data_IF_085737499789
#
_entry.id   IF_085737499789
#
_cell.length_a   1.000
_cell.length_b   1.000
_cell.length_c   1.000
_cell.angle_alpha   90.00
_cell.angle_beta   90.00
_cell.angle_gamma   90.00
#
_symmetry.space_group_name_H-M   'P 1'
#
loop_
_entity.id
_entity.type
_entity.pdbx_description
1 polymer ?
#
# COMPACT_ATOMS: atom_id res chain seq x y z
N UNK A 1 -3.66 2.03 -4.03
CA UNK A 1 -2.88 0.77 -4.57
C UNK A 1 -1.93 0.61 -4.93
N UNK A 2 -1.28 1.57 -6.37
CA UNK A 2 -0.29 2.15 -6.87
C UNK A 2 0.67 2.09 -5.71
N UNK A 3 0.96 2.93 -4.84
CA UNK A 3 1.66 3.27 -3.82
C UNK A 3 2.61 1.96 -3.27
N UNK A 4 2.34 0.62 -3.33
CA UNK A 4 2.94 -0.60 -3.30
C UNK A 4 3.74 -0.65 -4.73
N UNK A 5 3.62 -0.34 -5.87
CA UNK A 5 3.95 -0.17 -6.81
C UNK A 5 5.11 1.05 -7.27
N UNK A 6 5.52 1.56 -6.16
CA UNK A 6 6.39 2.61 -6.61
C UNK A 6 7.48 1.92 -6.33
N UNK A 7 8.03 1.16 -5.92
CA UNK A 7 9.24 0.24 -6.18
C UNK A 7 10.03 0.45 -7.65
N UNK A 8 9.25 0.24 -8.44
CA UNK A 8 9.95 -0.13 -9.62
C UNK A 8 10.32 1.49 -10.37
N UNK A 9 9.93 2.44 -9.53
CA UNK A 9 10.71 3.52 -10.07
C UNK A 9 12.14 3.54 -9.29
N UNK A 10 12.18 3.00 -8.25
CA UNK A 10 13.03 3.62 -7.08
C UNK A 10 15.01 2.92 -8.24
N UNK A 11 14.99 2.12 -8.69
CA UNK A 11 15.99 1.14 -9.53
C UNK A 11 16.53 2.41 -10.47
N UNK A 12 15.43 2.36 -11.45
CA UNK A 12 15.87 3.92 -12.38
C UNK A 12 15.82 5.23 -11.72
N UNK A 13 15.73 5.59 -10.83
CA UNK A 13 15.83 6.93 -10.53
C UNK A 13 16.81 7.17 -9.78
N UNK A 14 17.65 5.88 -8.87
CA UNK A 14 18.89 6.02 -8.19
C UNK A 14 20.04 6.28 -9.21
N UNK A 15 19.63 5.86 -10.62
CA UNK A 15 20.50 5.96 -11.67
C UNK A 15 20.10 6.79 -13.16
N UNK A 16 19.38 8.31 -12.12
CA UNK A 16 18.31 8.97 -12.98
C UNK A 16 19.74 9.97 -14.06
N UNK A 17 20.80 10.37 -13.31
CA UNK A 17 21.70 11.43 -13.94
C UNK A 17 22.62 10.30 -14.51
N UNK A 18 23.35 8.98 -14.02
CA UNK A 18 24.28 8.37 -14.74
C UNK A 18 23.73 7.23 -15.81
N UNK A 19 22.64 7.23 -16.52
CA UNK A 19 21.98 6.12 -17.35
C UNK A 19 23.11 6.29 -18.54
N UNK A 20 23.21 4.63 -19.05
CA UNK A 20 24.24 4.52 -19.60
C UNK A 20 26.00 4.06 -19.33
N UNK A 21 26.17 4.74 -17.66
CA UNK A 21 26.89 4.80 -17.40
C UNK A 21 27.32 3.02 -16.61
N UNK A 22 28.91 3.11 -16.31
CA UNK A 22 29.26 1.82 -15.84
C UNK A 22 29.04 2.04 -14.43
N UNK A 23 28.95 3.05 -13.48
CA UNK A 23 28.69 3.68 -11.79
C UNK A 23 27.59 4.68 -11.96
N UNK A 24 27.02 4.73 -10.96
CA UNK A 24 26.23 5.62 -10.70
C UNK A 24 27.00 6.88 -9.94
N UNK A 25 26.34 8.15 -10.49
CA UNK A 25 27.27 9.58 -10.07
C UNK A 25 27.02 9.82 -8.47
N UNK A 26 28.13 8.90 -7.90
CA UNK A 26 28.04 9.40 -6.12
C UNK A 26 28.57 10.30 -5.76
N UNK A 27 28.25 10.95 -4.76
CA UNK A 27 28.63 12.26 -4.15
C UNK A 27 29.08 11.06 -2.81
N UNK A 28 30.58 11.51 -2.21
CA UNK A 28 31.05 11.31 -1.20
C UNK A 28 30.28 12.11 0.06
N UNK A 29 29.99 11.05 1.29
CA UNK A 29 29.35 11.86 2.53
C UNK A 29 27.98 12.60 1.98
N UNK A 30 27.33 12.26 0.87
CA UNK A 30 26.21 12.67 1.02
C UNK A 30 24.57 12.15 2.11
N UNK A 31 24.30 13.32 2.97
CA UNK A 31 23.33 13.30 4.13
C UNK A 31 22.24 13.65 3.45
N UNK A 32 21.50 13.55 3.91
CA UNK A 32 19.80 13.76 3.67
C UNK A 32 19.59 14.89 3.26
N UNK A 33 20.40 16.04 3.93
CA UNK A 33 19.65 17.13 3.42
C UNK A 33 20.54 18.02 1.88
N UNK A 34 21.94 16.69 1.54
CA UNK A 34 22.52 17.25 0.57
C UNK A 34 21.42 15.93 -0.53
N UNK A 35 21.08 15.01 -0.20
CA UNK A 35 20.12 14.34 -1.27
C UNK A 35 18.74 15.17 -1.49
N UNK A 36 18.50 15.82 -0.50
CA UNK A 36 16.89 16.86 -1.28
C UNK A 36 17.09 17.51 -2.06
N UNK A 37 18.58 17.95 -2.17
CA UNK A 37 18.66 19.41 -2.85
C UNK A 37 19.62 19.09 -4.04
N UNK A 38 20.15 17.87 -4.29
CA UNK A 38 21.37 17.49 -5.08
C UNK A 38 20.71 17.68 -6.63
N UNK A 39 21.94 18.42 -7.30
CA UNK A 39 21.26 18.68 -8.48
C UNK A 39 22.41 17.57 -9.53
N UNK A 40 23.66 16.67 -9.08
CA UNK A 40 24.66 16.25 -9.86
C UNK A 40 24.93 14.84 -9.12
N UNK A 41 24.18 14.52 -8.30
CA UNK A 41 24.62 13.17 -7.49
C UNK A 41 23.06 12.37 -7.82
N UNK A 42 23.61 11.13 -8.18
CA UNK A 42 22.14 10.11 -8.29
C UNK A 42 21.40 10.25 -6.67
N UNK A 43 20.44 9.44 -6.80
CA UNK A 43 19.50 9.88 -5.41
C UNK A 43 20.27 8.37 -5.00
N UNK A 44 19.90 7.61 -3.80
CA UNK A 44 19.71 6.45 -2.57
C UNK A 44 18.85 5.83 -2.74
N UNK A 45 19.00 4.50 -3.09
CA UNK A 45 17.27 3.48 -3.01
C UNK A 45 17.09 4.38 -1.70
N UNK A 46 17.84 3.92 -0.12
CA UNK A 46 16.98 4.27 1.16
C UNK A 46 16.55 6.23 1.22
N UNK A 47 16.74 6.30 0.43
CA UNK A 47 16.26 8.56 0.40
C UNK A 47 14.85 8.55 -0.66
N UNK A 48 15.11 7.44 -1.55
CA UNK A 48 13.32 7.43 -2.39
C UNK A 48 12.14 6.47 -2.00
N UNK A 49 13.05 5.31 -1.05
CA UNK A 49 12.05 4.94 0.22
C UNK A 49 11.17 5.32 0.74
N UNK A 50 11.98 6.22 1.47
CA UNK A 50 11.35 7.33 2.15
C UNK A 50 9.72 8.33 1.72
N UNK A 51 9.52 8.09 0.25
CA UNK A 51 8.79 8.36 -0.18
C UNK A 51 7.29 7.46 -0.01
N UNK A 52 7.34 6.38 -0.07
CA UNK A 52 6.53 5.51 0.79
C UNK A 52 6.23 5.87 1.87
N UNK A 53 7.24 5.58 2.88
CA UNK A 53 6.88 6.07 4.39
C UNK A 53 6.56 7.24 4.50
N UNK A 54 6.21 8.39 3.90
CA UNK A 54 6.02 9.51 4.14
C UNK A 54 4.00 9.38 3.94
N UNK A 55 3.74 8.66 2.85
CA UNK A 55 3.18 8.45 1.93
C UNK A 55 2.19 7.39 2.74
N UNK A 56 2.59 6.54 3.17
CA UNK A 56 1.72 5.51 4.39
C UNK A 56 1.11 6.86 5.53
N UNK A 57 2.20 7.52 6.34
CA UNK A 57 1.83 8.55 7.39
C UNK A 57 0.90 9.07 7.36
N UNK A 58 1.11 9.66 5.51
CA UNK A 58 0.00 10.80 5.40
C UNK A 58 -1.02 10.12 4.97
N UNK A 59 -1.09 9.01 4.63
CA UNK A 59 -2.48 8.31 3.90
C UNK A 59 -3.32 8.04 5.89
N UNK A 60 -2.40 7.92 6.98
CA UNK A 60 -3.07 7.58 8.24
C UNK A 60 -3.53 9.26 8.62
N UNK A 61 -2.72 9.88 8.98
CA UNK A 61 -3.06 11.67 9.25
C UNK A 61 -4.41 11.73 8.64
N UNK A 62 -3.89 11.85 6.96
CA UNK A 62 -5.12 12.50 6.83
C UNK A 62 -6.84 11.62 6.76
N UNK A 63 -6.68 10.41 6.77
CA UNK A 63 -7.43 9.50 7.42
C UNK A 63 -8.37 10.40 8.60
N UNK A 64 -7.75 10.44 9.94
CA UNK A 64 -7.82 10.90 10.45
C UNK A 64 -8.76 12.04 10.83
N UNK A 65 -7.86 12.91 10.29
CA UNK A 65 -8.31 14.63 10.01
C UNK A 65 -9.32 15.03 8.91
N UNK A 66 -9.41 14.47 8.01
CA UNK A 66 -10.63 14.42 7.04
C UNK A 66 -11.89 13.19 7.02
N UNK A 67 -11.41 12.61 7.57
CA UNK A 67 -12.71 11.58 7.93
C UNK A 67 -14.27 12.25 8.22
N UNK A 68 -14.00 13.57 9.10
CA UNK A 68 -15.37 13.72 9.45
C UNK A 68 -15.67 14.86 8.38
N UNK A 69 -14.52 15.76 7.80
CA UNK A 69 -14.96 16.43 6.73
C UNK A 69 -16.11 15.53 5.56
N UNK A 70 -15.17 14.51 5.16
CA UNK A 70 -15.49 13.68 4.23
C UNK A 70 -17.46 13.22 4.43
N UNK A 71 -17.41 12.93 5.65
CA UNK A 71 -19.19 12.90 6.17
C UNK A 71 -20.04 13.98 5.75
N UNK A 72 -19.66 14.98 6.14
CA UNK A 72 -20.21 16.21 6.08
C UNK A 72 -20.23 16.56 4.27
N UNK A 73 -18.89 16.46 3.34
CA UNK A 73 -18.83 17.08 2.45
C UNK A 73 -19.47 16.02 1.06
N UNK A 74 -19.41 14.63 1.76
CA UNK A 74 -19.84 14.10 0.90
C UNK A 74 -18.68 12.96 0.12
N UNK A 75 -19.08 11.97 -0.66
CA UNK A 75 -17.71 10.77 -1.15
C UNK A 75 -17.45 11.64 -2.46
N UNK A 76 -18.52 12.62 -3.36
CA UNK A 76 -17.94 13.28 -4.45
C UNK A 76 -17.29 14.01 -4.34
N UNK A 77 -17.09 15.08 -3.14
CA UNK A 77 -15.81 16.16 -3.17
C UNK A 77 -14.44 15.35 -2.35
N UNK A 78 -14.80 14.44 -1.86
CA UNK A 78 -13.77 13.86 -1.26
C UNK A 78 -13.06 13.29 -2.45
N UNK A 79 -13.45 12.33 -3.06
CA UNK A 79 -12.58 11.40 -4.31
C UNK A 79 -12.48 12.81 -5.28
N UNK A 80 -13.37 13.66 -6.00
CA UNK A 80 -12.23 14.94 -6.21
C UNK A 80 -10.93 15.25 -6.00
N UNK A 81 -11.04 15.93 -4.52
CA UNK A 81 -9.92 16.39 -4.14
C UNK A 81 -9.12 14.77 -4.04
N UNK A 82 -9.25 13.34 -3.77
CA UNK A 82 -8.05 12.47 -3.88
C UNK A 82 -7.65 12.19 -5.09
N UNK A 83 -8.19 12.64 -6.16
CA UNK A 83 -8.40 12.54 -7.37
C UNK A 83 -6.90 13.88 -7.73
N UNK A 84 -7.05 14.77 -7.69
CA UNK A 84 -5.95 16.10 -7.73
C UNK A 84 -5.15 15.61 -6.88
N UNK A 85 -4.91 15.02 -5.35
CA UNK A 85 -3.82 15.20 -4.79
C UNK A 85 -3.27 14.18 -5.16
N UNK A 86 -4.02 13.37 -5.44
CA UNK A 86 -2.93 11.41 -5.97
C UNK A 86 -2.64 11.65 -7.33
N UNK A 87 -2.79 12.47 -8.51
CA UNK A 87 -2.60 12.41 -9.38
C UNK A 87 -1.52 13.84 -9.59
N UNK A 88 -2.14 14.96 -8.74
CA UNK A 88 -1.10 16.02 -8.90
C UNK A 88 0.29 15.67 -8.22
N UNK A 89 0.35 14.83 -7.25
CA UNK A 89 1.22 14.61 -6.60
C UNK A 89 2.37 13.84 -7.24
N UNK A 90 1.84 12.73 -8.05
CA UNK A 90 2.80 12.37 -9.41
C UNK A 90 3.16 13.52 -10.30
N UNK A 91 2.08 14.47 -11.11
CA UNK A 91 2.73 15.28 -11.47
C UNK A 91 3.55 16.26 -10.69
N UNK A 92 3.51 16.52 -9.53
CA UNK A 92 4.88 17.12 -8.68
C UNK A 92 6.03 16.52 -8.33
N UNK A 93 6.11 15.14 -8.43
CA UNK A 93 6.91 14.07 -8.62
C UNK A 93 7.62 14.43 -9.74
N UNK A 94 7.22 13.97 -10.96
CA UNK A 94 7.46 14.16 -12.22
C UNK A 94 8.14 15.26 -12.36
N UNK A 95 8.04 16.77 -11.91
CA UNK A 95 8.42 17.88 -12.01
C UNK A 95 9.91 17.54 -11.20
N UNK A 96 9.63 17.35 -10.29
CA UNK A 96 10.87 17.50 -8.83
C UNK A 96 12.40 16.30 -9.80
N UNK A 97 11.72 15.04 -10.75
CA UNK A 97 13.01 13.90 -11.29
C UNK A 97 12.98 15.09 -12.45
N UNK A 98 12.68 16.10 -13.18
CA UNK A 98 12.79 16.50 -14.25
C UNK A 98 14.17 17.76 -13.80
N UNK A 99 13.77 18.08 -12.68
CA UNK A 99 14.81 19.48 -12.08
C UNK A 99 15.34 19.04 -10.87
N UNK A 100 15.42 16.89 -11.06
CA UNK A 100 16.59 16.93 -10.21
C UNK A 100 16.23 17.22 -8.64
N UNK A 101 15.28 17.40 -8.08
CA UNK A 101 15.20 17.51 -6.58
C UNK A 101 14.47 16.74 -5.63
N UNK A 102 14.81 15.99 -4.87
CA UNK A 102 14.73 14.84 -4.16
C UNK A 102 13.22 15.18 -2.95
N UNK A 103 13.08 16.65 -2.83
CA UNK A 103 12.33 17.71 -1.84
C UNK A 103 10.86 17.31 -2.79
N UNK A 104 10.87 17.74 -3.70
CA UNK A 104 9.58 17.88 -4.79
C UNK A 104 9.09 16.22 -4.93
N UNK A 105 9.93 15.76 -5.15
CA UNK A 105 9.36 14.21 -4.75
C UNK A 105 9.04 13.72 -3.68
N UNK A 106 9.23 13.95 -2.67
CA UNK A 106 8.75 13.81 -1.19
C UNK A 106 7.51 14.10 -1.05
N UNK A 107 7.93 15.76 -1.67
CA UNK A 107 6.35 16.94 -1.23
C UNK A 107 5.00 16.21 -2.15
N UNK A 108 5.70 16.00 -3.55
CA UNK A 108 4.42 15.52 -4.51
C UNK A 108 4.11 14.00 -4.18
N UNK A 109 4.95 13.09 -4.19
CA UNK A 109 4.51 11.76 -4.24
C UNK A 109 4.43 11.56 -2.56
N UNK A 110 4.97 11.51 -1.97
CA UNK A 110 5.02 11.59 -0.09
C UNK A 110 3.59 12.20 -0.11
N UNK A 111 4.31 13.16 0.55
CA UNK A 111 3.00 14.27 1.57
C UNK A 111 1.35 14.58 0.57
N UNK A 112 1.40 15.08 -0.50
CA UNK A 112 0.22 15.36 -1.14
C UNK A 112 -0.41 13.76 -1.90
N UNK A 113 0.44 13.14 -2.48
CA UNK A 113 0.07 12.14 -2.86
C UNK A 113 -0.55 10.95 -1.70
N UNK A 114 0.29 10.84 -0.65
CA UNK A 114 0.12 10.32 0.73
C UNK A 114 -1.86 10.32 1.11
N UNK A 115 -1.93 12.02 1.53
CA UNK A 115 -3.44 12.33 1.38
C UNK A 115 -4.18 12.43 0.62
N UNK A 116 -3.96 12.21 -1.26
CA UNK A 116 -4.83 11.81 -1.84
C UNK A 116 -5.26 10.01 -1.76
N UNK A 117 -4.06 9.54 -1.17
CA UNK A 117 -4.44 7.95 -0.68
C UNK A 117 -5.76 7.88 0.13
N UNK A 118 -5.36 8.47 1.52
CA UNK A 118 -6.14 8.36 2.39
C UNK A 118 -7.62 8.80 2.19
N UNK A 119 -7.65 9.97 1.36
CA UNK A 119 -9.18 10.33 0.88
C UNK A 119 -9.38 9.42 0.13
N UNK A 120 -9.03 9.32 -0.79
CA UNK A 120 -9.30 8.04 -1.81
C UNK A 120 -9.57 6.65 -0.84
N UNK A 121 -9.54 6.17 -0.04
CA UNK A 121 -9.16 5.37 0.74
C UNK A 121 -10.59 5.29 1.47
N UNK A 122 -10.82 6.27 2.27
CA UNK A 122 -11.97 6.70 2.87
C UNK A 122 -13.33 6.80 2.26
N UNK A 123 -13.54 7.56 0.56
CA UNK A 123 -14.32 7.77 0.24
C UNK A 123 -15.67 6.55 -0.09
N UNK A 124 -14.79 5.63 -1.03
CA UNK A 124 -15.75 4.40 -1.47
C UNK A 124 -16.11 3.61 -0.13
N UNK A 125 -15.05 3.38 0.57
CA UNK A 125 -15.52 2.81 1.54
C UNK A 125 -16.57 2.81 2.44
N UNK A 126 -16.78 4.57 2.85
CA UNK A 126 -17.91 4.91 3.75
C UNK A 126 -19.17 4.61 2.92
N UNK A 127 -18.88 5.08 1.80
CA UNK A 127 -20.24 4.71 0.79
C UNK A 127 -20.90 3.38 0.37
N UNK A 128 -19.91 2.61 0.62
CA UNK A 128 -20.45 1.05 0.22
C UNK A 128 -20.85 0.36 1.72
N UNK A 129 -20.42 0.99 2.74
CA UNK A 129 -21.02 0.16 4.48
C UNK A 129 -22.83 0.70 4.28
N UNK A 130 -22.84 2.32 3.54
CA UNK A 130 -23.95 2.65 3.43
C UNK A 130 -24.81 1.85 2.41
N UNK A 131 -24.23 1.39 1.02
CA UNK A 131 -25.20 0.91 0.22
C UNK A 131 -24.92 -0.82 0.38
N UNK A 132 -24.29 -1.60 1.69
CA UNK A 132 -24.47 -2.92 1.90
C UNK A 132 -24.62 -2.96 3.11
N UNK A 133 -25.60 -2.55 4.47
CA UNK A 133 -25.65 -2.86 5.56
C UNK A 133 -25.84 -4.02 5.82
N UNK A 134 -26.69 -5.21 5.07
CA UNK A 134 -26.22 -6.35 5.22
C UNK A 134 -24.99 -7.47 4.81
N UNK A 135 -24.49 -6.92 3.90
CA UNK A 135 -22.94 -7.53 3.59
C UNK A 135 -21.96 -6.45 3.58
N UNK A 136 -21.86 -5.98 4.90
CA UNK A 136 -20.80 -4.69 5.03
C UNK A 136 -19.34 -5.26 5.01
N UNK A 137 -18.93 -6.51 5.49
CA UNK A 137 -17.75 -6.71 5.54
C UNK A 137 -17.10 -7.02 4.04
N UNK A 138 -18.08 -8.35 3.46
CA UNK A 138 -18.08 -8.12 1.76
C UNK A 138 -17.59 -7.08 0.87
N UNK A 139 -18.68 -6.30 1.07
CA UNK A 139 -18.52 -4.88 0.14
C UNK A 139 -17.24 -3.90 0.05
N UNK A 140 -17.44 -3.76 1.51
CA UNK A 140 -15.25 -3.63 1.81
C UNK A 140 -14.50 -3.80 1.40
N UNK A 141 -14.40 -5.21 1.81
CA UNK A 141 -13.59 -5.94 1.07
C UNK A 141 -12.94 -6.30 -0.34
N UNK A 142 -14.05 -6.44 -0.96
CA UNK A 142 -14.07 -6.07 -2.13
C UNK A 142 -13.39 -4.71 -2.96
N UNK A 143 -13.68 -3.42 -2.09
CA UNK A 143 -13.22 -2.39 -2.45
C UNK A 143 -11.95 -2.55 -1.86
N UNK A 144 -11.45 -3.46 -1.04
CA UNK A 144 -9.80 -2.94 -0.22
C UNK A 144 -9.13 -4.18 -1.15
N UNK A 145 -9.77 -5.03 -1.93
CA UNK A 145 -9.18 -5.86 -2.64
C UNK A 145 -8.68 -4.86 -3.83
N UNK A 146 -9.24 -3.72 -4.85
CA UNK A 146 -8.92 -3.01 -5.74
C UNK A 146 -7.64 -2.32 -5.21
N UNK A 147 -7.21 -2.06 -3.87
CA UNK A 147 -6.06 -1.55 -3.28
C UNK A 147 -4.91 -2.71 -3.51
N UNK A 148 -5.22 -3.52 -3.23
CA UNK A 148 -4.14 -4.77 -3.90
C UNK A 148 -3.59 -4.74 -5.44
N UNK A 149 -4.45 -4.98 -5.96
CA UNK A 149 -4.33 -5.23 -7.25
C UNK A 149 -4.47 -3.77 -8.50
N UNK A 150 -4.02 -2.59 -7.35
CA UNK A 150 -3.80 -1.77 -8.41
C UNK A 150 -2.11 -1.80 -8.81
N UNK A 151 -1.18 -2.28 -7.35
CA UNK A 151 0.07 -2.69 -7.90
C UNK A 151 0.09 -3.70 -8.80
N UNK A 152 -0.64 -4.43 -9.23
CA UNK A 152 -0.81 -5.70 -10.35
C UNK A 152 -0.76 -5.52 -11.67
N UNK A 153 -1.08 -4.14 -11.85
CA UNK A 153 -1.43 -3.15 -12.85
C UNK A 153 -0.67 -2.43 -13.20
N UNK A 154 -0.57 -1.24 -12.22
CA UNK A 154 0.43 -0.25 -12.17
C UNK A 154 1.78 -0.19 -12.43
N UNK A 155 2.10 -1.43 -11.41
CA UNK A 155 3.73 -1.52 -11.32
C UNK A 155 4.14 -1.96 -13.31
N UNK A 156 3.55 -3.24 -14.27
CA UNK A 156 3.81 -3.10 -15.53
C UNK A 156 3.30 -2.05 -16.19
N UNK A 157 2.93 -1.72 -15.95
CA UNK A 157 2.48 -0.35 -16.66
C UNK A 157 3.65 0.87 -16.96
N UNK A 158 3.83 1.02 -15.68
CA UNK A 158 4.86 1.89 -14.83
C UNK A 158 6.33 1.29 -16.03
N UNK A 159 6.57 0.15 -15.78
CA UNK A 159 7.78 -0.46 -16.06
C UNK A 159 7.76 -0.15 -17.34
N UNK A 160 6.67 -0.49 -18.29
CA UNK A 160 6.94 -0.89 -19.64
C UNK A 160 6.96 0.90 -20.35
N UNK A 161 5.88 1.96 -19.59
CA UNK A 161 6.29 3.18 -19.81
C UNK A 161 7.89 3.88 -19.66
N UNK A 162 8.53 3.12 -18.51
CA UNK A 162 9.76 3.91 -18.39
C UNK A 162 10.59 3.39 -19.80
N UNK A 163 10.37 1.73 -20.05
CA UNK A 163 11.38 1.52 -21.45
C UNK A 163 10.58 2.16 -22.49
N UNK A 164 9.62 2.29 -22.61
CA UNK A 164 8.60 3.15 -23.54
C UNK A 164 10.04 4.76 -23.78
N UNK A 165 9.69 5.29 -22.70
CA UNK A 165 10.34 6.62 -22.67
C UNK A 165 11.97 7.15 -22.27
N UNK A 166 12.41 5.35 -22.31
CA UNK A 166 14.14 5.54 -22.31
C UNK A 166 14.94 6.03 -22.89
N UNK A 167 15.25 7.07 -23.15
CA UNK A 167 16.61 7.30 -23.95
C UNK A 167 18.01 6.73 -23.82
N UNK A 168 19.05 6.86 -24.62
CA UNK A 168 20.76 7.45 -24.06
C UNK A 168 20.80 7.95 -22.90
N UNK A 169 20.01 9.40 -22.25
CA UNK A 169 20.10 10.33 -21.99
C UNK A 169 19.36 10.34 -20.65
N UNK A 170 18.06 9.99 -20.58
CA UNK A 170 16.97 10.04 -19.57
C UNK A 170 16.93 8.70 -18.99
N UNK A 171 16.66 8.58 -17.66
CA UNK A 171 15.86 7.14 -17.64
C UNK A 171 14.06 6.83 -17.53
N UNK A 172 13.60 7.87 -18.63
CA UNK A 172 12.47 7.76 -18.52
C UNK A 172 11.53 8.14 -17.58
N UNK A 173 11.71 8.01 -16.26
CA UNK A 173 10.87 8.35 -15.47
C UNK A 173 9.90 9.44 -14.86
N UNK A 174 10.52 10.86 -15.51
CA UNK A 174 9.32 11.87 -15.21
C UNK A 174 8.45 11.54 -16.08
N UNK A 175 8.04 11.62 -17.56
CA UNK A 175 7.68 11.03 -18.25
C UNK A 175 6.05 10.46 -17.88
N UNK A 176 7.16 9.09 -17.31
CA UNK A 176 6.11 7.98 -16.79
C UNK A 176 5.38 8.08 -15.72
N UNK A 177 6.02 9.33 -14.84
CA UNK A 177 5.57 10.17 -13.60
C UNK A 177 3.81 11.01 -14.18
N UNK A 178 4.55 11.89 -15.00
CA UNK A 178 3.35 12.88 -15.86
C UNK A 178 2.14 12.26 -16.17
N UNK A 179 2.96 11.37 -17.14
CA UNK A 179 1.35 10.62 -18.10
C UNK A 179 0.72 9.75 -16.69
N UNK A 180 1.20 9.09 -16.03
CA UNK A 180 0.39 8.15 -14.91
C UNK A 180 -0.10 9.15 -14.61
N UNK A 181 0.23 10.33 -13.81
CA UNK A 181 -0.19 11.46 -12.79
C UNK A 181 -1.16 11.98 -13.53
N UNK A 182 -1.41 12.03 -14.79
CA UNK A 182 -2.62 12.87 -15.77
C UNK A 182 -3.42 11.73 -15.88
N UNK A 183 -3.23 10.54 -15.70
CA UNK A 183 -4.20 9.14 -16.48
C UNK A 183 -5.23 9.16 -14.75
N UNK A 184 -4.32 9.03 -13.59
CA UNK A 184 -4.94 9.00 -12.59
C UNK A 184 -6.07 10.15 -12.38
N UNK A 185 -5.62 11.37 -12.64
CA UNK A 185 -6.83 12.47 -12.42
C UNK A 185 -8.36 12.32 -13.32
N UNK A 186 -8.08 11.64 -14.42
CA UNK A 186 -8.75 11.21 -15.12
C UNK A 186 -9.40 10.42 -14.98
N UNK A 187 -9.07 8.39 -14.61
CA UNK A 187 -9.49 7.74 -14.32
C UNK A 187 -10.09 8.04 -12.94
N UNK A 188 -10.04 8.65 -11.92
CA UNK A 188 -10.31 8.97 -10.54
C UNK A 188 -11.38 9.89 -10.55
N UNK A 189 -11.03 11.30 -11.47
CA UNK A 189 -12.10 11.82 -11.53
C UNK A 189 -13.71 11.47 -12.43
N UNK A 190 -13.43 10.49 -13.14
CA UNK A 190 -14.52 9.49 -13.58
C UNK A 190 -15.11 8.85 -12.51
N UNK A 191 -14.07 8.24 -11.61
CA UNK A 191 -14.77 7.15 -10.60
C UNK A 191 -15.47 8.29 -9.28
N UNK A 192 -15.12 9.07 -8.76
CA UNK A 192 -15.54 10.31 -8.19
C UNK A 192 -17.10 10.74 -8.44
N UNK A 193 -17.19 10.97 -10.23
CA UNK A 193 -18.64 11.41 -10.19
C UNK A 193 -19.04 10.71 -10.20
N UNK A 194 -18.97 9.44 -10.46
CA UNK A 194 -20.11 7.60 -10.48
C UNK A 194 -20.54 7.89 -9.09
N UNK A 195 -20.07 8.51 -8.08
CA UNK A 195 -20.63 8.40 -6.41
C UNK A 195 -21.70 8.56 -6.26
N UNK A 196 -22.76 7.64 -5.98
CA UNK A 196 -23.95 7.77 -5.78
C UNK A 196 -24.25 7.69 -4.09
N UNK A 197 -24.47 8.43 -3.25
CA UNK A 197 -25.06 8.23 -1.88
C UNK A 197 -26.72 7.57 -1.74
N UNK A 198 -26.93 6.87 -1.14
CA UNK A 198 -28.33 6.05 -0.62
C UNK A 198 -29.29 6.99 -0.29
N UNK A 199 -30.47 6.97 -0.23
CA UNK A 199 -31.11 7.83 0.79
C UNK A 199 -30.96 7.30 1.95
N UNK A 200 -32.10 8.52 2.76
CA UNK A 200 -31.75 8.24 3.85
C UNK A 200 -32.48 6.96 4.86
N UNK A 201 -31.81 6.25 5.37
CA UNK A 201 -33.12 5.21 6.17
C UNK A 201 -32.79 4.16 5.00
N UNK A 202 -32.09 4.09 3.67
CA UNK A 202 -32.07 3.10 2.74
C UNK A 202 -31.59 1.37 3.55
N UNK A 203 -32.38 0.80 3.10
CA UNK A 203 -32.29 -0.87 3.43
C UNK A 203 -32.61 -1.46 1.85
N UNK A 204 -31.58 -2.84 1.94
CA UNK A 204 -32.06 -4.23 1.20
C UNK A 204 -33.68 -4.34 1.00
N UNK A 205 -34.32 -4.88 -0.19
CA UNK A 205 -35.55 -4.71 0.21
C UNK A 205 -35.68 -6.76 0.80
N UNK A 206 -36.68 -6.33 1.84
CA UNK A 206 -36.32 -7.73 2.58
C UNK A 206 -35.60 -7.99 3.58
N UNK A 207 -34.38 -6.75 3.58
CA UNK A 207 -33.91 -6.73 4.82
C UNK A 207 -34.11 -6.17 5.66
N UNK A 208 -34.56 -6.93 7.09
CA UNK A 208 -34.88 -6.60 8.26
C UNK A 208 -33.10 -6.90 9.28
N UNK A 209 -33.47 -5.16 10.09
CA UNK A 209 -32.09 -5.16 10.96
C UNK A 209 -32.14 -6.67 11.61
N UNK A 210 -30.91 -7.33 12.12
CA UNK A 210 -30.78 -8.40 12.99
C UNK A 210 -31.59 -7.65 14.34
N UNK A 211 -32.79 -8.51 15.04
CA UNK A 211 -33.03 -8.27 15.96
C UNK A 211 -32.56 -8.50 17.63
N UNK A 212 -31.45 -9.19 17.08
CA UNK A 212 -30.20 -9.22 18.61
C UNK A 212 -29.61 -8.63 19.19
N UNK A 213 -30.28 -7.92 19.97
CA UNK A 213 -29.57 -7.07 21.59
C UNK A 213 -28.72 -8.05 21.75
N UNK A 214 -27.41 -8.82 21.28
CA UNK A 214 -26.62 -9.51 22.17
C UNK A 214 -25.94 -8.29 23.36
N UNK A 215 -26.35 -9.13 24.28
CA UNK A 215 -25.87 -8.39 25.73
C UNK A 215 -23.87 -7.85 25.57
N UNK A 216 -23.24 -8.93 24.87
CA UNK A 216 -22.08 -8.41 24.70
C UNK A 216 -21.56 -7.74 23.49
N UNK A 217 -22.65 -6.70 22.72
CA UNK A 217 -22.75 -5.37 21.51
C UNK A 217 -23.19 -4.24 22.30
N UNK A 218 -22.39 -3.28 22.76
CA UNK A 218 -22.60 -1.83 23.42
C UNK A 218 -23.68 -1.33 22.09
N UNK A 219 -25.10 -0.96 22.92
CA UNK A 219 -25.99 -0.47 22.17
C UNK A 219 -25.49 1.01 22.18
N UNK A 220 -24.55 1.48 22.96
CA UNK A 220 -24.62 3.31 23.16
C UNK A 220 -23.75 3.52 21.81
N UNK A 221 -24.28 4.41 21.28
CA UNK A 221 -23.69 5.13 19.93
C UNK A 221 -22.66 6.32 20.76
N UNK A 222 -21.23 5.99 21.03
CA UNK A 222 -20.55 7.02 21.25
C UNK A 222 -19.82 8.01 20.08
N UNK A 223 -20.37 9.38 20.48
CA UNK A 223 -20.12 10.26 19.53
C UNK A 223 -18.46 10.35 19.34
N UNK A 224 -18.47 10.92 18.15
CA UNK A 224 -16.67 10.54 17.68
C UNK A 224 -15.64 11.52 18.70
N UNK A 225 -16.63 12.51 19.27
CA UNK A 225 -15.80 13.21 19.95
C UNK A 225 -15.62 12.52 21.51
N UNK A 226 -16.17 11.52 21.84
CA UNK A 226 -16.03 11.24 23.19
C UNK A 226 -15.57 9.66 23.00
N UNK A 227 -15.27 9.40 21.60
CA UNK A 227 -14.61 7.93 21.27
C UNK A 227 -13.75 7.71 21.71
N UNK A 228 -12.32 8.82 21.78
CA UNK A 228 -10.90 8.45 22.36
C UNK A 228 -10.91 8.62 24.29
N UNK A 229 -12.32 8.46 24.66
CA UNK A 229 -11.95 8.90 26.63
C UNK A 229 -13.04 7.31 26.66
N UNK A 230 -12.91 6.69 25.93
CA UNK A 230 -13.32 5.44 26.42
C UNK A 230 -11.97 4.53 26.32
N UNK A 231 -11.93 2.96 27.38
CA UNK A 231 -10.62 2.12 27.40
C UNK A 231 -10.85 1.47 26.29
N UNK A 232 -12.36 1.02 25.51
CA UNK A 232 -12.86 0.02 24.12
C UNK A 232 -11.68 0.76 22.75
N UNK A 233 -11.71 2.06 23.06
CA UNK A 233 -11.06 2.81 21.63
C UNK A 233 -9.50 3.07 21.84
N UNK A 234 -8.58 2.65 23.19
CA UNK A 234 -7.53 2.45 23.28
C UNK A 234 -7.07 1.34 23.18
N UNK A 235 -8.04 -0.12 23.93
CA UNK A 235 -7.55 -1.16 23.10
C UNK A 235 -7.74 -1.52 21.89
N UNK A 236 -8.56 -1.03 20.91
CA UNK A 236 -8.65 -1.27 19.58
C UNK A 236 -8.19 -1.07 18.45
N UNK A 237 -7.47 0.01 19.03
CA UNK A 237 -6.37 1.36 18.41
C UNK A 237 -5.32 0.31 18.87
N UNK A 238 -4.43 -0.20 20.14
CA UNK A 238 -3.44 -0.82 20.21
C UNK A 238 -3.43 -1.71 19.64
N UNK A 239 -4.55 -3.08 19.29
CA UNK A 239 -4.98 -3.95 18.61
C UNK A 239 -4.22 -3.94 17.09
N UNK A 240 -5.20 -2.77 16.90
CA UNK A 240 -5.05 -2.57 14.88
C UNK A 240 -3.79 -1.85 15.16
N UNK A 241 -2.79 -1.42 15.69
CA UNK A 241 -1.69 -0.72 15.82
C UNK A 241 -0.67 -1.77 15.70
N UNK A 242 -0.35 -2.65 16.40
CA UNK A 242 0.55 -4.15 16.63
C UNK A 242 0.28 -4.87 15.42
N UNK A 243 -0.99 -5.14 14.74
CA UNK A 243 -1.55 -6.07 14.25
C UNK A 243 -0.94 -5.53 12.90
N UNK A 244 -1.24 -4.29 12.23
CA UNK A 244 -1.08 -3.91 11.05
C UNK A 244 0.46 -3.36 11.07
N UNK A 245 1.32 -2.94 12.06
CA UNK A 245 3.18 -3.12 11.79
C UNK A 245 3.48 -4.28 11.61
N UNK A 246 3.38 -5.17 12.53
CA UNK A 246 3.42 -6.38 12.36
C UNK A 246 3.32 -7.35 10.79
N UNK A 247 2.54 -6.86 10.65
CA UNK A 247 2.05 -7.10 9.10
C UNK A 247 2.26 -6.71 7.67
N UNK A 248 2.83 -5.02 8.02
CA UNK A 248 3.00 -4.00 6.92
C UNK A 248 4.85 -4.86 7.03
N UNK A 249 5.53 -5.27 7.85
CA UNK A 249 6.76 -5.25 8.30
C UNK A 249 6.89 -6.28 7.66
N UNK A 250 6.09 -7.37 7.31
CA UNK A 250 6.62 -8.78 7.03
C UNK A 250 6.57 -8.66 5.61
N UNK A 251 5.12 -8.10 4.95
CA UNK A 251 5.06 -7.57 3.48
C UNK A 251 6.21 -6.94 2.79
N UNK A 252 6.48 -5.71 3.63
CA UNK A 252 7.77 -5.34 3.24
C UNK A 252 9.16 -5.57 2.94
N UNK A 253 9.62 -6.71 3.87
CA UNK A 253 10.69 -7.89 3.87
C UNK A 253 10.72 -8.41 3.20
N UNK A 254 9.38 -9.22 2.89
CA UNK A 254 8.81 -10.41 2.74
C UNK A 254 10.43 -11.20 1.33
N UNK A 255 10.39 -10.98 0.50
CA UNK A 255 11.54 -10.69 -0.43
C UNK A 255 12.71 -10.57 -0.02
N UNK A 256 13.54 -10.06 0.50
CA UNK A 256 14.45 -9.81 1.23
C UNK A 256 14.72 -11.18 2.30
N UNK A 257 14.01 -11.15 3.41
CA UNK A 257 13.76 -11.92 4.60
C UNK A 257 13.66 -14.04 3.64
N UNK A 258 13.33 -14.08 2.53
CA UNK A 258 12.81 -15.30 1.82
C UNK A 258 14.56 -15.03 0.70
N UNK A 259 15.49 -14.26 0.15
CA UNK A 259 16.68 -14.54 -0.11
C UNK A 259 17.60 -14.59 1.60
N UNK A 260 17.70 -13.89 2.02
CA UNK A 260 18.53 -14.06 3.19
C UNK A 260 18.80 -15.38 3.96
N UNK A 261 17.32 -15.76 4.07
CA UNK A 261 17.08 -16.88 5.10
C UNK A 261 17.59 -18.47 4.35
N UNK A 262 17.02 -18.27 3.11
CA UNK A 262 17.30 -19.68 2.27
C UNK A 262 18.16 -19.81 1.27
N UNK A 263 19.13 -18.48 0.95
CA UNK A 263 20.17 -18.35 0.37
C UNK A 263 20.22 -19.34 -0.94
N UNK A 264 21.32 -20.06 -1.12
CA UNK A 264 21.58 -21.02 -2.01
C UNK A 264 20.51 -22.25 -1.88
N UNK A 265 19.97 -22.74 -1.17
CA UNK A 265 18.36 -23.45 -0.61
C UNK A 265 17.98 -23.05 -2.34
N UNK A 266 17.26 -21.97 -2.24
CA UNK A 266 16.82 -21.81 -2.92
C UNK A 266 16.64 -21.98 -4.91
N UNK A 267 18.85 -22.16 -4.94
CA UNK A 267 18.72 -23.15 -6.61
C UNK A 267 19.47 -23.75 -6.33
N UNK A 268 19.09 -24.46 -5.74
CA UNK A 268 20.03 -26.64 -5.43
C UNK A 268 21.39 -26.07 -4.55
N UNK A 269 21.49 -25.15 -3.87
CA UNK A 269 23.03 -25.34 -3.08
C UNK A 269 23.12 -24.74 -1.83
N UNK A 270 22.70 -26.53 -0.74
CA UNK A 270 22.41 -25.96 0.39
C UNK A 270 23.71 -25.83 1.21
N UNK A 271 23.29 -25.05 1.92
CA UNK A 271 25.18 -24.30 2.90
C UNK A 271 25.60 -22.86 2.38
N UNK A 272 25.26 -22.62 1.06
CA UNK A 272 25.52 -21.16 0.44
C UNK A 272 25.06 -20.19 1.37
N UNK A 273 25.42 -18.92 1.82
CA UNK A 273 25.11 -18.15 2.55
C UNK A 273 24.96 -16.89 1.37
N UNK A 274 23.69 -15.99 1.40
CA UNK A 274 22.70 -15.15 0.64
C UNK A 274 24.58 -14.13 0.04
N UNK A 275 25.18 -13.56 0.77
CA UNK A 275 26.28 -12.95 0.71
C UNK A 275 27.41 -13.62 -0.18
N UNK A 276 27.43 -14.44 -0.38
CA UNK A 276 28.42 -15.68 -0.91
C UNK A 276 28.12 -16.10 -2.52
N UNK A 277 27.12 -15.67 -2.58
CA UNK A 277 26.66 -15.47 -3.91
C UNK A 277 27.15 -15.17 -4.90
N UNK A 278 27.08 -15.33 -6.31
CA UNK A 278 27.60 -14.62 -7.44
C UNK A 278 26.40 -13.45 -7.82
N UNK A 279 26.93 -13.05 -8.93
CA UNK A 279 25.90 -11.49 -9.62
C UNK A 279 24.48 -12.47 -10.37
N UNK A 280 24.85 -13.20 -11.02
CA UNK A 280 23.43 -14.40 -11.49
C UNK A 280 23.17 -15.37 -10.71
N UNK A 281 23.62 -16.12 -9.48
CA UNK A 281 22.71 -16.70 -8.48
C UNK A 281 21.79 -15.66 -7.80
N UNK A 282 22.32 -14.27 -7.48
CA UNK A 282 21.35 -13.31 -6.74
C UNK A 282 20.19 -12.77 -7.55
N UNK A 283 20.59 -12.38 -8.86
CA UNK A 283 19.83 -12.52 -9.89
C UNK A 283 18.85 -13.48 -9.77
N UNK A 284 18.92 -14.74 -10.00
CA UNK A 284 18.15 -16.15 -9.89
C UNK A 284 17.08 -15.93 -8.44
N UNK A 285 17.69 -15.96 -7.22
CA UNK A 285 16.65 -16.07 -6.33
C UNK A 285 16.18 -14.75 -6.02
N UNK A 286 16.53 -13.34 -6.98
CA UNK A 286 15.46 -12.61 -6.59
C UNK A 286 14.55 -13.09 -7.77
N UNK A 287 14.50 -13.53 -8.52
CA UNK A 287 13.26 -13.61 -9.57
C UNK A 287 12.57 -14.93 -8.35
N UNK A 288 12.91 -16.04 -7.87
CA UNK A 288 12.42 -17.18 -7.18
C UNK A 288 11.33 -15.76 -5.75
N UNK A 289 12.67 -15.05 -5.29
CA UNK A 289 11.43 -14.67 -4.16
C UNK A 289 10.65 -13.28 -4.63
N UNK A 290 10.58 -12.51 -5.93
CA UNK A 290 9.54 -12.08 -6.74
C UNK A 290 8.48 -12.32 -6.92
N UNK A 291 8.29 -14.23 -7.52
CA UNK A 291 7.48 -15.15 -7.55
C UNK A 291 6.66 -15.04 -6.26
N UNK A 292 7.62 -15.40 -5.08
CA UNK A 292 7.02 -15.86 -3.82
C UNK A 292 5.97 -14.38 -3.53
N UNK A 293 6.59 -13.52 -3.56
CA UNK A 293 6.07 -11.92 -2.80
C UNK A 293 4.87 -11.98 -3.95
N UNK A 294 4.71 -12.12 -5.18
CA UNK A 294 3.41 -11.88 -6.20
C UNK A 294 2.25 -13.12 -5.30
N UNK A 295 2.93 -14.28 -4.42
CA UNK A 295 1.49 -15.43 -3.99
C UNK A 295 1.42 -14.53 -3.24
N UNK A 296 2.53 -13.74 -1.81
CA UNK A 296 1.68 -13.27 -0.73
C UNK A 296 0.80 -12.29 -1.54
N UNK A 297 1.08 -11.33 -2.53
CA UNK A 297 0.06 -10.54 -2.78
C UNK A 297 -1.35 -11.16 -3.15
N UNK A 298 -1.50 -12.46 -3.69
CA UNK A 298 -2.46 -13.01 -4.09
C UNK A 298 -3.32 -13.87 -2.89
N UNK A 299 -2.71 -14.12 -2.19
CA UNK A 299 -3.56 -14.49 -0.93
C UNK A 299 -3.94 -13.53 0.37
N UNK A 300 -3.25 -11.98 -0.28
CA UNK A 300 -3.39 -11.28 0.53
C UNK A 300 -5.00 -10.51 0.20
N UNK A 301 -4.78 -10.25 -1.49
CA UNK A 301 -6.05 -10.29 -2.14
C UNK A 301 -7.95 -11.01 -1.85
N UNK A 302 -7.01 -12.24 -1.38
CA UNK A 302 -7.93 -13.35 -1.61
C UNK A 302 -8.49 -13.18 -0.04
N UNK A 303 -7.37 -13.41 0.86
CA UNK A 303 -7.50 -13.12 1.97
C UNK A 303 -8.53 -11.65 2.82
N UNK A 304 -8.83 -10.57 1.99
CA UNK A 304 -9.56 -9.64 2.03
C UNK A 304 -11.53 -9.76 2.16
N UNK A 305 -10.98 -10.81 0.72
CA UNK A 305 -12.26 -10.91 0.50
C UNK A 305 -12.69 -11.89 1.60
N UNK A 306 -12.18 -13.14 1.61
CA UNK A 306 -12.87 -14.37 2.08
C UNK A 306 -12.65 -14.04 3.61
N UNK A 307 -12.21 -13.30 4.29
CA UNK A 307 -11.83 -12.84 5.82
C UNK A 307 -13.38 -11.82 5.98
N UNK A 308 -13.31 -10.98 5.13
CA UNK A 308 -14.19 -9.87 4.99
C UNK A 308 -16.05 -10.63 5.01
N UNK A 309 -16.13 -10.86 3.69
CA UNK A 309 -17.38 -11.77 4.00
C UNK A 309 -17.30 -13.22 4.91
N UNK A 310 -16.39 -13.37 5.22
CA UNK A 310 -16.77 -14.56 6.67
C UNK A 310 -17.17 -13.93 8.37
N UNK A 311 -16.51 -12.63 8.06
CA UNK A 311 -16.99 -11.17 9.37
C UNK A 311 -18.26 -11.27 9.30
N UNK A 312 -18.92 -11.32 7.80
CA UNK A 312 -20.50 -10.92 7.87
C UNK A 312 -21.40 -11.96 8.65
N UNK A 313 -20.78 -12.89 8.39
CA UNK A 313 -21.37 -14.87 9.15
C UNK A 313 -21.39 -15.23 10.61
N UNK A 314 -19.99 -14.86 10.74
CA UNK A 314 -19.47 -15.05 12.44
C UNK A 314 -19.22 -14.25 13.30
N UNK A 315 -19.51 -12.55 12.83
CA UNK A 315 -19.49 -11.59 13.19
C UNK A 315 -18.13 -11.18 14.02
N UNK A 316 -17.68 -10.09 13.81
CA UNK A 316 -16.75 -9.26 14.15
C UNK A 316 -15.59 -9.70 14.97
N UNK A 317 -16.44 -9.75 16.73
CA UNK A 317 -15.15 -10.71 17.52
C UNK A 317 -14.46 -11.96 17.32
N UNK A 318 -15.13 -13.08 16.54
CA UNK A 318 -14.81 -14.16 16.09
C UNK A 318 -13.49 -13.85 15.54
N UNK A 319 -13.97 -13.43 14.27
CA UNK A 319 -13.08 -13.06 13.05
C UNK A 319 -11.54 -12.50 13.88
N UNK A 320 -12.04 -11.61 14.44
CA UNK A 320 -10.52 -10.90 15.23
C UNK A 320 -9.79 -11.81 16.04
N UNK A 321 -10.61 -12.44 17.13
CA UNK A 321 -10.56 -14.08 18.12
C UNK A 321 -9.41 -14.82 16.89
N UNK A 322 -9.89 -15.38 15.42
CA UNK A 322 -9.54 -16.59 14.96
C UNK A 322 -8.44 -15.56 14.13
N UNK A 323 -8.13 -14.28 13.95
CA UNK A 323 -6.96 -13.98 13.23
C UNK A 323 -5.99 -13.94 14.35
N UNK A 324 -5.89 -13.59 15.78
CA UNK A 324 -4.67 -13.57 16.22
C UNK A 324 -4.39 -15.19 17.14
N UNK A 325 -5.19 -16.34 17.16
CA UNK A 325 -5.09 -17.29 17.43
C UNK A 325 -4.38 -18.06 16.17
N UNK A 326 -4.70 -17.93 15.08
CA UNK A 326 -4.25 -18.26 13.64
C UNK A 326 -3.17 -18.25 13.22
N UNK A 327 -2.97 -16.22 13.74
CA UNK A 327 -1.85 -15.62 13.23
C UNK A 327 -0.30 -15.83 14.35
N UNK A 328 -0.92 -16.23 16.00
CA UNK A 328 -0.06 -16.79 16.89
C UNK A 328 0.44 -18.20 16.66
N UNK A 329 -0.46 -18.80 16.11
CA UNK A 329 0.00 -20.53 16.09
C UNK A 329 0.77 -20.49 14.11
N UNK A 330 0.81 -19.74 13.83
CA UNK A 330 1.37 -19.48 11.95
C UNK A 330 2.32 -19.19 12.26
N UNK A 331 2.79 -17.68 13.30
CA UNK A 331 4.09 -17.63 13.40
C UNK A 331 4.78 -18.53 13.89
N UNK A 332 4.39 -19.47 14.98
CA UNK A 332 4.77 -20.03 16.39
C UNK A 332 5.48 -21.66 15.05
N UNK A 333 4.59 -21.85 13.92
CA UNK A 333 5.27 -23.14 13.44
C UNK A 333 6.08 -22.66 12.20
N UNK A 334 6.25 -21.43 12.25
CA UNK A 334 7.14 -20.72 11.03
C UNK A 334 8.72 -21.36 10.96
N UNK A 335 9.13 -21.42 12.92
CA UNK A 335 10.79 -22.24 12.17
C UNK A 335 10.58 -23.76 12.09
N UNK A 336 9.71 -24.26 12.37
CA UNK A 336 9.77 -25.96 12.36
C UNK A 336 9.26 -25.33 10.59
N UNK A 337 8.59 -25.09 10.36
CA UNK A 337 8.20 -25.38 8.57
C UNK A 337 9.81 -25.04 7.71
N UNK A 338 9.91 -23.94 8.13
CA UNK A 338 11.48 -23.60 7.71
C UNK A 338 12.30 -24.54 7.63
N UNK A 339 12.41 -25.36 8.72
CA UNK A 339 13.50 -26.78 9.24
C UNK A 339 12.85 -27.78 8.32
N UNK A 340 11.72 -27.84 7.69
CA UNK A 340 11.14 -28.96 6.62
C UNK A 340 11.41 -28.62 5.10
N UNK A 341 12.61 -28.30 4.60
CA UNK A 341 12.41 -27.89 2.87
C UNK A 341 14.65 -28.91 3.37
N UNK A 342 14.67 -29.94 2.36
CA UNK A 342 14.06 -30.48 1.22
C UNK A 342 14.32 -31.85 0.81
N UNK A 343 13.28 -32.62 0.92
CA UNK A 343 13.50 -34.13 0.52
C UNK A 343 12.39 -34.37 -1.23
N UNK A 344 12.32 -33.59 -2.03
CA UNK A 344 12.15 -33.45 -3.29
C UNK A 344 13.00 -32.77 -4.09
#
# INVERSE_FOLDING_TARGET
GMAYGLSVFWLPLSRALSVGLSAAAACPDMGVMTALVTTTCDWRVSDLVMVFSIGIVMLGLSAAIFGGWLERAGPRKAGIVAALCWGGGFLIGAAGVYVHQLWLVWLGMGLIGGIGLGLGYISPVSTLIKWFPDRRGMATGMAIMGFGGGAMIGSPLADTLIKTFRTAETAGVWQTLALMGAGYIVFMLGGAFGYRVPPAGWRPDGWTPPASRNAMIASGHVHLDDAHKTVQFWLIWLVLCLNVSAGIGVLALASPMLQEIFGGVLIGQPGVAFGQLDAGQKAQIAAIAAGFVGLLSLFNILGRFFWASLSDRIGRKLTYATFFALGGLLYAAAPWAAGIGSQA
#
